data_IF_069206377659
#
_entry.id   IF_069206377659
#
_cell.length_a   1.000
_cell.length_b   1.000
_cell.length_c   1.000
_cell.angle_alpha   90.00
_cell.angle_beta   90.00
_cell.angle_gamma   90.00
#
_symmetry.space_group_name_H-M   'P 1'
#
loop_
_entity.id
_entity.type
_entity.pdbx_description
1 polymer ?
#
# COMPACT_ATOMS: atom_id res chain seq x y z
N UNK A 1 16.90 -5.76 -18.48
CA UNK A 1 17.12 -5.88 -16.57
C UNK A 1 17.80 -4.33 -16.21
N UNK A 2 16.60 -3.40 -16.95
CA UNK A 2 16.96 -1.89 -16.84
C UNK A 2 15.53 -1.63 -16.09
N UNK A 3 15.80 -0.78 -14.77
CA UNK A 3 14.87 -0.06 -14.43
C UNK A 3 13.82 -0.02 -12.95
N UNK A 4 13.73 -1.58 -12.88
CA UNK A 4 13.07 -2.19 -11.45
C UNK A 4 13.91 -0.80 -10.15
N UNK A 5 15.19 -0.71 -9.73
CA UNK A 5 15.74 -0.11 -8.70
C UNK A 5 15.54 1.32 -8.55
N UNK A 6 15.25 2.02 -10.44
CA UNK A 6 14.47 3.65 -10.22
C UNK A 6 13.43 3.99 -9.91
N UNK A 7 12.13 2.58 -10.22
CA UNK A 7 10.89 2.76 -9.98
C UNK A 7 10.59 3.01 -8.06
N UNK A 8 11.08 2.15 -7.33
CA UNK A 8 10.65 2.25 -6.42
C UNK A 8 11.32 3.52 -5.14
N UNK A 9 12.71 3.80 -6.15
CA UNK A 9 13.39 4.60 -4.99
C UNK A 9 12.49 5.89 -5.24
N UNK A 10 12.14 5.90 -6.61
CA UNK A 10 11.15 7.46 -6.99
C UNK A 10 10.19 7.76 -5.77
N UNK A 11 8.96 6.16 -5.78
CA UNK A 11 8.11 5.76 -5.18
C UNK A 11 8.34 6.39 -3.36
N UNK A 12 9.42 6.04 -2.74
CA UNK A 12 10.26 6.08 -1.34
C UNK A 12 9.88 7.68 -1.62
N UNK A 13 10.86 8.25 -2.54
CA UNK A 13 11.54 9.59 -2.19
C UNK A 13 10.24 10.35 -2.13
N UNK A 14 9.20 10.32 -3.62
CA UNK A 14 8.29 10.82 -3.43
C UNK A 14 6.70 10.91 -2.63
N UNK A 15 6.75 9.85 -2.36
CA UNK A 15 6.21 9.21 -0.97
C UNK A 15 6.35 10.13 0.02
N UNK A 16 7.76 9.87 0.48
CA UNK A 16 8.24 10.85 2.28
C UNK A 16 8.55 11.93 1.90
N UNK A 17 8.52 12.58 0.44
CA UNK A 17 8.09 14.43 0.30
C UNK A 17 6.74 14.57 0.96
N UNK A 18 5.78 13.77 0.58
CA UNK A 18 3.70 14.27 0.69
C UNK A 18 3.95 14.79 2.27
N UNK A 19 4.61 14.03 3.13
CA UNK A 19 5.09 14.27 4.88
C UNK A 19 5.30 15.66 5.34
N UNK A 20 6.16 16.01 4.27
CA UNK A 20 6.27 17.57 4.65
C UNK A 20 4.92 18.72 4.74
N UNK A 21 5.24 19.36 5.84
CA UNK A 21 3.98 20.18 6.20
C UNK A 21 3.80 21.38 5.06
N UNK A 22 3.42 21.02 4.06
CA UNK A 22 2.25 21.57 2.84
C UNK A 22 1.17 22.32 3.28
N UNK A 23 1.02 23.24 2.93
CA UNK A 23 0.42 25.03 3.14
C UNK A 23 -1.38 23.44 2.52
N UNK A 24 -2.25 24.11 3.38
CA UNK A 24 -3.96 23.37 3.04
C UNK A 24 -4.37 23.46 1.92
N UNK A 25 -4.04 24.34 1.12
CA UNK A 25 -4.13 24.84 -0.54
C UNK A 25 -3.41 24.17 -1.21
N UNK A 26 -2.03 23.60 -1.14
CA UNK A 26 -1.29 22.50 -1.87
C UNK A 26 -1.34 21.41 -1.79
N UNK A 27 -1.55 21.05 -2.69
CA UNK A 27 -1.98 19.35 -3.16
C UNK A 27 -1.02 18.44 -2.79
N UNK A 28 -0.38 17.70 -2.34
CA UNK A 28 0.74 17.24 -2.35
C UNK A 28 1.05 16.36 -3.19
N UNK A 29 -0.23 15.71 -4.23
CA UNK A 29 -0.33 14.99 -6.02
C UNK A 29 0.80 15.86 -7.17
N UNK A 30 0.28 17.59 -6.75
CA UNK A 30 1.11 18.64 -7.50
C UNK A 30 2.07 18.94 -6.78
N UNK A 31 2.61 18.70 -5.48
CA UNK A 31 3.49 18.96 -5.15
C UNK A 31 5.08 17.86 -5.30
N UNK A 32 4.51 16.57 -5.49
CA UNK A 32 5.49 15.58 -5.25
C UNK A 32 5.41 14.65 -6.45
N UNK A 33 4.71 15.13 -7.67
CA UNK A 33 4.74 15.08 -9.21
C UNK A 33 4.42 13.45 -8.86
N UNK A 34 3.13 13.16 -8.10
CA UNK A 34 2.40 12.04 -8.60
C UNK A 34 0.78 12.67 -9.46
N UNK A 35 1.00 11.17 -10.11
CA UNK A 35 -0.88 11.52 -11.06
C UNK A 35 -2.03 11.33 -10.23
N UNK A 36 -3.24 12.05 -10.26
CA UNK A 36 -4.42 11.44 -10.07
C UNK A 36 -4.68 10.36 -10.90
N UNK A 37 -5.25 9.55 -10.84
CA UNK A 37 -6.16 8.82 -11.21
C UNK A 37 -7.31 8.40 -10.70
N UNK A 38 -8.44 8.72 -11.28
CA UNK A 38 -9.95 8.70 -11.09
C UNK A 38 -10.33 7.70 -11.10
N UNK A 39 -11.05 6.82 -10.88
CA UNK A 39 -11.56 5.49 -11.09
C UNK A 39 -13.44 5.65 -10.84
N UNK A 40 -14.35 4.96 -11.69
CA UNK A 40 -15.62 4.92 -11.55
C UNK A 40 -16.03 4.91 -9.99
N UNK A 41 -17.06 5.35 -9.48
CA UNK A 41 -17.49 5.12 -8.21
C UNK A 41 -17.02 5.34 -6.89
N UNK A 42 -15.52 6.30 -7.24
CA UNK A 42 -15.16 6.39 -5.86
C UNK A 42 -14.56 8.33 -6.19
N UNK A 43 -15.19 8.87 -4.94
CA UNK A 43 -14.90 10.27 -5.22
C UNK A 43 -13.47 10.67 -4.31
N UNK A 44 -12.59 9.80 -4.53
CA UNK A 44 -11.46 10.37 -4.43
C UNK A 44 -10.35 9.82 -5.15
N UNK A 45 -9.19 10.09 -5.62
CA UNK A 45 -8.17 9.87 -6.47
C UNK A 45 -7.13 8.68 -5.93
N UNK A 46 -6.51 8.31 -7.21
CA UNK A 46 -6.29 7.20 -6.64
C UNK A 46 -4.39 7.51 -7.14
N UNK A 47 -3.51 7.32 -6.64
CA UNK A 47 -2.01 7.76 -7.33
C UNK A 47 -1.71 6.77 -8.34
N UNK A 48 -1.87 7.13 -9.38
CA UNK A 48 -1.65 6.38 -10.92
C UNK A 48 -0.26 5.55 -11.18
N UNK A 49 1.22 6.03 -10.10
CA UNK A 49 1.68 5.00 -10.17
C UNK A 49 1.94 4.17 -9.02
N UNK A 50 0.62 4.07 -8.03
CA UNK A 50 0.67 3.18 -7.14
C UNK A 50 0.62 1.18 -7.90
N UNK A 51 1.17 0.46 -8.01
CA UNK A 51 1.48 -0.51 -7.99
C UNK A 51 -0.03 -1.40 -7.27
N UNK A 52 -0.43 -1.26 -6.26
CA UNK A 52 -2.02 -1.41 -5.31
C UNK A 52 -2.54 -0.44 -4.76
N UNK A 53 -3.48 -0.49 -5.14
CA UNK A 53 -4.71 1.27 -5.32
C UNK A 53 -6.32 0.40 -4.09
N UNK A 54 -6.33 0.70 -3.26
CA UNK A 54 -7.64 0.56 -2.42
C UNK A 54 -8.41 1.35 -2.33
N UNK A 55 -9.79 0.96 -2.92
CA UNK A 55 -10.61 2.34 -2.88
C UNK A 55 -11.61 1.57 -1.04
N UNK A 56 -11.64 2.68 -0.98
CA UNK A 56 -12.43 2.48 0.85
C UNK A 56 -13.32 3.64 1.05
N UNK A 57 -14.51 2.93 1.73
CA UNK A 57 -15.78 3.70 2.52
C UNK A 57 -15.75 4.00 3.44
N UNK A 58 -15.64 4.47 4.26
CA UNK A 58 -15.64 4.98 6.00
C UNK A 58 -16.73 4.40 6.37
N UNK A 59 -16.49 3.32 7.68
CA UNK A 59 -17.71 2.84 7.76
C UNK A 59 -17.96 3.77 9.59
N UNK A 60 -16.31 3.49 9.93
CA UNK A 60 -16.17 4.39 11.36
C UNK A 60 -15.11 4.97 12.12
N UNK A 61 -15.63 6.40 12.43
CA UNK A 61 -14.11 7.38 13.09
C UNK A 61 -13.99 7.07 14.23
N UNK A 62 -13.22 6.65 15.13
CA UNK A 62 -12.79 6.69 16.44
C UNK A 62 -11.84 7.92 17.37
N UNK A 63 -12.57 8.64 17.57
CA UNK A 63 -11.07 9.59 18.19
C UNK A 63 -10.63 8.60 19.58
N UNK A 64 -9.17 8.44 19.85
CA UNK A 64 -8.50 8.13 21.04
C UNK A 64 -7.78 9.11 22.27
N UNK A 65 -8.78 9.49 22.92
CA UNK A 65 -8.56 10.78 23.90
C UNK A 65 -7.12 10.58 24.28
N UNK A 66 -6.58 9.34 24.79
CA UNK A 66 -5.61 8.83 26.00
C UNK A 66 -4.29 9.48 24.60
N UNK A 67 -3.88 9.97 23.60
CA UNK A 67 -2.82 10.02 22.97
C UNK A 67 -3.33 11.12 21.58
N UNK A 68 -5.07 11.30 21.42
CA UNK A 68 -4.88 12.42 20.40
C UNK A 68 -4.77 11.71 18.95
N UNK A 69 -4.98 10.47 18.86
CA UNK A 69 -5.08 9.98 17.87
C UNK A 69 -6.43 9.39 16.74
N UNK A 70 -6.80 9.52 15.81
CA UNK A 70 -8.32 8.62 15.38
C UNK A 70 -7.91 7.39 14.29
N UNK A 71 -8.65 6.66 15.45
CA UNK A 71 -8.67 5.33 13.87
C UNK A 71 -9.87 5.07 13.33
N UNK A 72 -9.48 5.25 11.91
CA UNK A 72 -10.55 5.34 11.15
C UNK A 72 -10.85 3.62 10.44
N UNK A 73 -11.68 2.99 10.32
CA UNK A 73 -12.20 2.05 10.10
C UNK A 73 -12.72 2.09 8.71
N UNK A 74 -12.53 1.45 7.37
CA UNK A 74 -12.65 1.25 6.18
C UNK A 74 -13.53 0.34 5.72
N UNK A 75 -14.52 0.26 4.94
CA UNK A 75 -15.13 -1.17 4.08
C UNK A 75 -14.09 -0.91 3.02
N UNK A 76 -13.18 -2.04 2.14
CA UNK A 76 -12.82 -2.27 1.35
C UNK A 76 -13.74 -2.36 0.03
N UNK A 77 -14.07 -1.13 -1.09
CA UNK A 77 -14.92 -1.39 -1.99
C UNK A 77 -14.26 -1.85 -3.29
N UNK A 78 -13.44 -1.51 -3.57
CA UNK A 78 -12.16 -1.73 -4.92
C UNK A 78 -11.10 -2.13 -4.58
N UNK A 79 -10.37 -2.59 -5.30
CA UNK A 79 -8.90 -3.47 -5.32
C UNK A 79 -8.58 -3.69 -7.07
N UNK A 80 -7.39 -2.60 -7.31
CA UNK A 80 -6.72 -2.53 -8.52
C UNK A 80 -5.29 -2.70 -8.33
N UNK A 81 -4.88 -3.70 -8.89
CA UNK A 81 -3.33 -4.37 -8.86
C UNK A 81 -3.29 -4.94 -10.28
N UNK A 82 -1.40 -4.96 -10.63
CA UNK A 82 -1.57 -6.22 -11.79
C UNK A 82 -2.05 -7.65 -12.23
N UNK A 83 -2.58 -7.81 -13.23
CA UNK A 83 -3.28 -8.87 -13.13
C UNK A 83 -2.44 -10.36 -12.73
N UNK A 84 -1.10 -10.02 -12.78
CA UNK A 84 -0.01 -10.83 -12.76
C UNK A 84 0.36 -11.35 -11.14
N UNK A 85 0.08 -10.07 -10.13
CA UNK A 85 0.23 -9.93 -8.92
C UNK A 85 -0.76 -10.92 -8.44
N UNK A 86 -1.67 -11.88 -8.93
CA UNK A 86 -2.74 -12.79 -8.05
C UNK A 86 -1.93 -13.90 -8.03
N UNK A 87 -2.01 -14.92 -7.36
CA UNK A 87 -1.68 -16.06 -6.94
C UNK A 87 -2.59 -17.11 -7.28
N UNK A 88 -2.85 -18.03 -8.05
CA UNK A 88 -3.65 -19.11 -8.25
C UNK A 88 -5.07 -19.40 -6.85
N UNK A 89 -4.08 -18.84 -5.55
CA UNK A 89 -4.98 -19.70 -4.23
C UNK A 89 -5.61 -17.77 -3.80
N UNK A 90 -5.79 -17.04 -5.36
CA UNK A 90 -6.08 -15.60 -4.86
C UNK A 90 -5.21 -14.65 -3.69
N UNK A 91 -4.08 -14.93 -3.57
CA UNK A 91 -3.14 -13.94 -2.31
C UNK A 91 -2.87 -13.34 -4.00
N UNK A 92 -1.74 -12.08 -3.00
CA UNK A 92 -1.47 -11.36 -3.66
C UNK A 92 0.30 -11.59 -3.53
N UNK A 93 0.92 -11.70 -4.58
CA UNK A 93 2.73 -11.71 -4.58
C UNK A 93 3.19 -10.45 -4.69
N UNK A 94 2.96 -10.09 -3.43
CA UNK A 94 3.51 -8.56 -3.10
C UNK A 94 4.62 -8.32 -3.09
N UNK A 95 5.78 -9.33 -3.25
CA UNK A 95 7.46 -8.97 -3.72
C UNK A 95 7.16 -9.08 -5.36
N UNK A 96 6.42 -9.39 -6.11
CA UNK A 96 5.95 -8.97 -7.50
C UNK A 96 5.69 -8.00 -7.93
N UNK A 97 5.38 -6.55 -6.63
CA UNK A 97 4.08 -5.71 -7.34
C UNK A 97 5.31 -4.41 -6.96
N UNK A 98 6.51 -4.25 -6.81
CA UNK A 98 7.48 -3.74 -6.59
C UNK A 98 7.16 -2.42 -5.43
N UNK A 99 6.60 -3.15 -4.17
CA UNK A 99 5.75 -2.78 -2.86
C UNK A 99 7.26 -1.94 -1.93
N UNK A 100 6.49 -1.74 -0.72
CA UNK A 100 8.05 -1.20 -0.18
C UNK A 100 6.89 -1.35 1.48
N UNK A 101 7.86 -1.67 2.14
CA UNK A 101 7.50 -1.75 3.89
C UNK A 101 8.10 -0.60 4.42
N UNK A 102 7.33 -0.01 5.81
CA UNK A 102 8.46 0.96 6.76
C UNK A 102 8.47 -0.08 7.87
N UNK A 103 9.46 0.61 8.28
CA UNK A 103 10.11 -0.09 9.55
C UNK A 103 10.52 1.56 10.61
N UNK A 104 10.21 1.71 11.84
CA UNK A 104 10.46 2.83 12.42
C UNK A 104 9.30 4.00 11.54
N UNK A 105 10.34 5.01 11.73
CA UNK A 105 9.45 6.56 11.09
C UNK A 105 10.19 6.58 9.82
N UNK A 106 11.10 6.24 9.08
CA UNK A 106 12.19 6.76 8.02
C UNK A 106 12.85 5.23 7.22
N UNK A 107 12.31 4.36 7.69
CA UNK A 107 13.47 3.43 7.20
C UNK A 107 12.49 2.22 6.06
N UNK A 108 12.82 2.21 4.80
CA UNK A 108 12.48 1.91 3.73
C UNK A 108 12.86 0.12 3.82
N UNK A 109 12.21 -0.98 3.01
CA UNK A 109 12.85 -2.13 2.80
C UNK A 109 11.74 -2.53 2.06
N UNK A 110 12.07 -3.57 1.05
CA UNK A 110 11.24 -4.44 0.24
C UNK A 110 11.27 -5.84 0.39
N UNK A 111 9.81 -6.13 0.10
CA UNK A 111 9.62 -7.47 0.59
C UNK A 111 10.50 -8.24 -0.08
N UNK A 112 11.14 -9.41 0.31
CA UNK A 112 11.35 -10.57 -0.40
C UNK A 112 10.50 -11.75 -0.77
N UNK A 113 10.64 -12.56 -1.69
CA UNK A 113 9.93 -13.71 -1.80
C UNK A 113 9.18 -14.17 -0.40
N UNK A 114 7.93 -14.58 0.11
CA UNK A 114 7.39 -14.76 0.76
C UNK A 114 7.43 -16.35 0.58
N UNK A 115 7.54 -16.91 2.06
CA UNK A 115 7.53 -18.45 2.24
C UNK A 115 5.54 -18.81 2.59
N UNK A 116 5.24 -19.53 2.09
CA UNK A 116 3.89 -19.83 2.19
C UNK A 116 3.69 -21.19 3.07
N UNK A 117 2.82 -21.36 4.28
CA UNK A 117 2.66 -22.58 4.29
C UNK A 117 1.53 -23.25 5.04
N UNK A 118 1.32 -24.48 4.74
CA UNK A 118 -0.32 -24.83 4.77
C UNK A 118 -0.80 -24.80 6.33
N UNK A 119 -2.24 -25.06 6.49
CA UNK A 119 -2.30 -24.51 7.46
C UNK A 119 -2.26 -25.53 8.69
N UNK A 120 -1.71 -25.10 9.83
CA UNK A 120 -0.98 -26.07 11.00
C UNK A 120 -1.57 -27.01 11.52
N UNK A 121 -1.24 -28.62 11.72
CA UNK A 121 -1.98 -29.25 12.60
C UNK A 121 -1.25 -29.58 13.96
N UNK A 122 -1.90 -30.34 14.85
CA UNK A 122 -0.94 -30.71 16.26
C UNK A 122 0.17 -31.63 16.38
N UNK A 123 -0.75 -32.54 15.04
CA UNK A 123 0.02 -33.88 15.06
C UNK A 123 1.80 -34.08 14.24
N UNK A 124 1.55 -32.41 12.81
CA UNK A 124 2.31 -32.62 11.83
C UNK A 124 3.18 -31.38 12.15
N UNK A 125 4.41 -31.67 11.93
CA UNK A 125 5.44 -30.11 11.36
C UNK A 125 4.61 -29.16 9.92
N UNK A 126 5.00 -28.14 10.46
CA UNK A 126 4.43 -27.21 9.10
C UNK A 126 5.04 -27.51 7.85
N UNK A 127 4.21 -27.96 6.84
CA UNK A 127 4.74 -27.83 5.65
C UNK A 127 4.40 -26.74 4.67
N UNK A 128 5.76 -26.22 3.97
CA UNK A 128 5.49 -25.00 2.98
C UNK A 128 4.68 -25.78 1.47
N UNK A 129 3.82 -24.34 1.37
CA UNK A 129 3.46 -24.75 0.17
C UNK A 129 3.96 -24.94 -1.43
#
# INVERSE_FOLDING_TARGET
MLDTERIYARAIRAGTQTSAPYPRTQSEFAACDFTEEWKPNCQAPFVRESPLQVGCKLRQHLPLEINGTHMIIGEVSELFFPSHARREDGALALDQMDLVTVSGLDTYSQPEFGVAFRAARIDTPPTEL
#
